data_IF_783064478311
#
_entry.id   IF_783064478311
#
_cell.length_a   1.000
_cell.length_b   1.000
_cell.length_c   1.000
_cell.angle_alpha   90.00
_cell.angle_beta   90.00
_cell.angle_gamma   90.00
#
_symmetry.space_group_name_H-M   'P 1'
#
loop_
_entity.id
_entity.type
_entity.pdbx_description
1 polymer ?
#
# COMPACT_ATOMS: atom_id res chain seq x y z
N UNK A 1 -0.63 -9.06 -12.38
CA UNK A 1 -1.48 -8.84 -10.70
C UNK A 1 -2.86 -8.00 -11.11
N UNK A 2 -3.34 -8.32 -10.26
CA UNK A 2 -4.76 -7.18 -10.55
C UNK A 2 -5.43 -6.99 -8.56
N UNK A 3 -5.81 -6.25 -8.26
CA UNK A 3 -6.62 -5.67 -6.90
C UNK A 3 -7.64 -4.84 -7.05
N UNK A 4 -8.55 -5.62 -6.74
CA UNK A 4 -9.87 -4.70 -6.91
C UNK A 4 -10.43 -5.00 -5.50
N UNK A 5 -10.96 -3.10 -5.25
CA UNK A 5 -11.76 -2.62 -4.00
C UNK A 5 -12.86 -1.77 -4.25
N UNK A 6 -14.35 -1.45 -3.51
CA UNK A 6 -14.89 -0.64 -3.68
C UNK A 6 -14.76 0.51 -3.02
N UNK A 7 -15.06 1.51 -3.87
CA UNK A 7 -14.98 2.64 -3.31
C UNK A 7 -15.74 3.37 -2.13
N UNK A 8 -16.51 2.63 -1.47
CA UNK A 8 -17.30 2.91 -0.53
C UNK A 8 -16.12 2.79 0.44
N UNK A 9 -15.15 1.48 0.22
CA UNK A 9 -14.44 1.00 1.51
C UNK A 9 -13.11 1.82 1.33
N UNK A 10 -12.59 2.16 -0.03
CA UNK A 10 -10.96 2.30 -0.34
C UNK A 10 -11.19 3.65 -1.08
N UNK A 11 -11.01 4.39 -0.95
CA UNK A 11 -10.31 5.84 -1.70
C UNK A 11 -9.61 5.56 -2.91
N UNK A 12 -8.42 4.54 -2.87
CA UNK A 12 -7.31 4.33 -3.81
C UNK A 12 -6.90 2.96 -3.06
N UNK A 13 -6.23 2.03 -4.16
CA UNK A 13 -5.58 1.20 -4.08
C UNK A 13 -4.23 0.68 -5.42
N UNK A 14 -3.40 0.48 -4.76
CA UNK A 14 -2.10 0.02 -5.04
C UNK A 14 -1.45 -0.80 -4.96
N UNK A 15 -1.15 -1.76 -5.95
CA UNK A 15 -0.29 -3.01 -5.89
C UNK A 15 0.86 -3.35 -6.78
N UNK A 16 1.95 -3.89 -6.51
CA UNK A 16 3.19 -4.30 -7.27
C UNK A 16 3.50 -5.67 -6.68
N UNK A 17 4.44 -6.41 -7.59
CA UNK A 17 4.89 -7.08 -7.14
C UNK A 17 6.16 -7.53 -8.04
N UNK A 18 7.46 -7.75 -7.50
CA UNK A 18 8.98 -7.93 -8.04
C UNK A 18 9.16 -9.51 -7.76
N UNK A 19 10.68 -9.77 -8.48
CA UNK A 19 10.99 -10.89 -7.47
C UNK A 19 11.37 -10.79 -6.41
N UNK A 20 11.95 -11.72 -5.70
CA UNK A 20 13.18 -11.73 -4.29
C UNK A 20 14.66 -11.58 -4.46
N UNK A 21 14.99 -10.47 -5.40
CA UNK A 21 15.99 -10.17 -5.67
C UNK A 21 16.41 -8.76 -5.50
N UNK A 22 18.03 -8.43 -5.24
CA UNK A 22 18.47 -6.95 -4.65
C UNK A 22 17.98 -6.42 -6.16
N UNK A 23 17.81 -4.95 -5.49
CA UNK A 23 17.52 -4.02 -6.59
C UNK A 23 19.36 -4.11 -7.16
N UNK A 24 19.39 -3.61 -8.95
CA UNK A 24 20.82 -2.93 -9.42
C UNK A 24 21.03 -2.13 -8.72
N UNK A 25 22.11 -1.39 -8.38
CA UNK A 25 22.75 -0.19 -8.12
C UNK A 25 22.35 0.67 -8.49
N UNK A 26 22.05 0.70 -9.65
CA UNK A 26 21.70 2.20 -10.35
C UNK A 26 20.29 2.73 -10.04
N UNK A 27 19.13 1.81 -9.87
CA UNK A 27 17.91 1.82 -9.65
C UNK A 27 17.88 2.00 -7.98
N UNK A 28 18.77 1.31 -7.13
CA UNK A 28 18.87 1.84 -5.76
C UNK A 28 18.98 3.38 -5.24
N UNK A 29 19.89 3.94 -6.67
CA UNK A 29 19.92 5.59 -5.96
C UNK A 29 18.85 6.47 -6.58
N UNK A 30 18.15 6.44 -7.78
CA UNK A 30 16.99 6.46 -7.81
C UNK A 30 15.57 6.32 -6.94
N UNK A 31 15.46 5.42 -6.14
CA UNK A 31 14.31 4.68 -5.54
C UNK A 31 14.48 5.33 -3.75
N UNK A 32 15.95 5.34 -3.20
CA UNK A 32 16.33 4.91 -1.88
C UNK A 32 16.75 6.30 -1.67
N UNK A 33 15.72 7.46 -1.27
CA UNK A 33 16.23 9.07 -0.83
C UNK A 33 17.14 8.75 0.58
N UNK A 34 18.06 9.77 0.30
CA UNK A 34 19.21 9.76 1.60
C UNK A 34 18.87 9.85 2.79
N UNK A 35 17.56 10.23 3.08
CA UNK A 35 17.09 10.20 4.91
C UNK A 35 16.83 8.83 4.81
N UNK A 36 16.18 7.62 3.97
CA UNK A 36 16.07 6.56 4.09
C UNK A 36 17.13 5.65 4.10
N UNK A 37 19.01 6.22 2.97
CA UNK A 37 19.72 5.38 3.41
C UNK A 37 20.30 5.73 4.63
N UNK A 38 20.53 6.92 5.36
CA UNK A 38 20.91 6.80 6.78
C UNK A 38 20.79 6.00 7.45
N UNK A 39 19.23 5.79 7.42
CA UNK A 39 18.82 4.67 8.30
C UNK A 39 19.13 3.16 8.16
N UNK A 40 19.57 3.05 6.69
CA UNK A 40 19.71 1.47 5.85
C UNK A 40 21.20 1.09 6.45
N UNK A 41 21.08 0.66 7.56
CA UNK A 41 21.94 -1.11 7.15
C UNK A 41 21.51 -1.83 6.50
N UNK A 42 20.18 -1.67 5.80
CA UNK A 42 19.28 -2.52 5.19
C UNK A 42 19.96 -3.65 4.43
N UNK A 43 19.19 -4.87 4.58
CA UNK A 43 19.69 -6.08 3.49
C UNK A 43 19.33 -5.75 2.10
N UNK A 44 20.11 -6.03 1.27
CA UNK A 44 19.94 -5.91 -0.03
C UNK A 44 18.15 -5.72 -1.00
N UNK A 45 17.63 -7.44 -0.20
CA UNK A 45 16.34 -7.58 -0.16
C UNK A 45 15.11 -6.31 0.36
N UNK A 46 15.29 -5.34 1.62
CA UNK A 46 14.84 -4.56 1.96
C UNK A 46 14.31 -3.63 0.82
N UNK A 47 15.77 -3.30 0.56
CA UNK A 47 15.61 -2.05 -0.89
C UNK A 47 14.90 -2.46 -1.69
N UNK A 48 14.57 -3.95 -2.64
CA UNK A 48 13.85 -4.46 -3.31
C UNK A 48 12.34 -3.50 -2.42
N UNK A 49 12.18 -4.49 -1.07
CA UNK A 49 11.00 -4.17 -0.66
C UNK A 49 10.01 -2.57 -0.56
N UNK A 50 11.08 -1.70 -0.05
CA UNK A 50 11.00 -0.15 -0.53
C UNK A 50 10.11 0.16 -1.58
N UNK A 51 11.36 -0.52 -3.16
CA UNK A 51 11.03 -0.17 -4.25
C UNK A 51 9.42 -0.63 -4.75
N UNK A 52 8.82 -1.91 -4.19
CA UNK A 52 7.69 -2.73 -4.40
C UNK A 52 6.42 -1.39 -3.92
N UNK A 53 7.33 -1.31 -2.26
CA UNK A 53 6.09 -0.35 -1.72
C UNK A 53 5.84 0.99 -2.03
N UNK A 54 6.97 1.49 -2.46
CA UNK A 54 6.85 2.93 -3.53
C UNK A 54 6.45 2.71 -4.79
N UNK A 55 6.31 1.34 -5.43
CA UNK A 55 5.58 1.99 -6.61
C UNK A 55 3.88 1.00 -6.39
N UNK A 56 3.51 0.37 -5.54
CA UNK A 56 2.47 0.59 -4.84
C UNK A 56 1.91 1.71 -4.38
N UNK A 57 3.00 2.36 -3.67
CA UNK A 57 1.96 3.84 -3.13
C UNK A 57 1.37 4.92 -4.50
N UNK A 58 2.65 5.00 -5.31
CA UNK A 58 2.74 5.53 -6.78
C UNK A 58 1.12 4.97 -7.20
N UNK A 59 0.84 4.08 -7.32
CA UNK A 59 -0.10 3.43 -8.32
C UNK A 59 -1.52 3.63 -7.44
N UNK A 60 -1.49 3.59 -5.86
CA UNK A 60 -2.63 4.39 -4.96
C UNK A 60 -2.78 5.61 -5.66
N UNK A 61 -1.57 6.81 -4.88
CA UNK A 61 -1.38 8.25 -5.34
C UNK A 61 -2.02 8.68 -6.35
N UNK A 62 -1.85 7.99 -7.96
CA UNK A 62 -2.43 8.34 -9.28
C UNK A 62 -3.78 8.78 -9.06
N UNK A 63 -4.49 7.83 -8.26
CA UNK A 63 -6.13 8.18 -8.23
C UNK A 63 -6.52 8.66 -7.50
N UNK A 64 -6.12 9.88 -6.93
CA UNK A 64 -6.28 10.56 -5.78
C UNK A 64 -5.17 12.15 -5.80
N UNK A 65 -4.29 12.03 -6.45
CA UNK A 65 -3.16 13.42 -6.37
C UNK A 65 -4.01 14.47 -8.00
N UNK A 66 -3.95 15.47 -7.00
CA UNK A 66 -4.52 16.00 -8.58
C UNK A 66 -2.96 16.84 -9.34
N UNK A 67 -1.65 15.95 -9.38
CA UNK A 67 -0.70 16.46 -9.64
C UNK A 67 -0.08 15.38 -10.76
N UNK A 68 -0.16 15.20 -11.90
CA UNK A 68 0.13 14.68 -13.11
C UNK A 68 1.47 14.09 -12.54
N UNK A 69 2.83 14.00 -12.22
CA UNK A 69 4.18 13.10 -11.25
C UNK A 69 4.20 13.25 -10.35
N UNK A 70 4.82 12.39 -9.79
CA UNK A 70 4.92 12.01 -8.14
C UNK A 70 6.15 10.95 -8.38
N UNK A 71 7.15 11.46 -7.73
CA UNK A 71 8.69 10.91 -8.33
C UNK A 71 8.97 10.53 -6.68
N UNK A 72 9.74 9.04 -7.07
CA UNK A 72 10.02 8.22 -5.73
C UNK A 72 10.52 8.71 -4.49
N UNK A 73 11.29 10.37 -4.39
CA UNK A 73 11.83 10.74 -3.69
C UNK A 73 10.30 11.69 -3.08
N UNK A 74 9.34 12.01 -3.54
CA UNK A 74 8.19 12.60 -3.10
C UNK A 74 7.12 11.60 -2.17
N UNK A 75 7.73 9.87 -2.63
CA UNK A 75 6.86 8.89 -1.67
C UNK A 75 8.37 8.53 -0.38
N UNK A 76 7.73 8.82 0.90
CA UNK A 76 8.24 8.11 1.93
C UNK A 76 8.15 6.87 2.73
N UNK A 77 8.35 5.98 2.91
CA UNK A 77 7.97 4.86 3.56
C UNK A 77 8.33 4.52 5.11
N UNK A 78 7.28 4.28 5.70
CA UNK A 78 7.76 4.20 7.16
C UNK A 78 7.20 2.23 7.75
N UNK A 79 8.13 1.63 7.37
CA UNK A 79 7.87 0.21 7.49
C UNK A 79 7.43 -0.37 9.09
N UNK A 80 8.17 0.27 10.09
CA UNK A 80 7.44 0.05 11.58
C UNK A 80 5.77 0.43 11.57
N UNK A 81 5.56 1.30 10.96
CA UNK A 81 4.13 1.95 11.41
C UNK A 81 3.16 1.92 10.15
N UNK A 82 3.91 0.84 9.25
CA UNK A 82 2.92 0.18 8.19
C UNK A 82 1.95 1.35 7.47
N UNK A 83 3.15 2.67 7.15
CA UNK A 83 2.45 4.03 6.57
C UNK A 83 3.20 4.35 5.40
N UNK A 84 2.69 5.28 5.03
CA UNK A 84 3.46 5.75 3.49
C UNK A 84 2.71 7.47 3.50
N UNK A 85 3.71 8.31 3.16
CA UNK A 85 3.18 9.70 2.91
C UNK A 85 3.68 10.24 1.60
N UNK A 86 2.91 10.46 0.94
CA UNK A 86 3.29 11.62 -0.32
C UNK A 86 3.33 12.89 -0.38
N UNK A 87 4.07 13.66 -1.16
CA UNK A 87 4.20 14.86 -1.08
C UNK A 87 2.76 15.57 -1.82
N UNK A 88 2.27 16.57 -0.74
CA UNK A 88 1.00 17.57 -1.55
C UNK A 88 -0.25 16.39 -1.16
N UNK A 89 0.10 14.92 -0.83
CA UNK A 89 -1.07 14.46 -0.02
C UNK A 89 -1.56 14.46 0.83
N UNK A 90 -2.34 15.19 1.76
CA UNK A 90 -2.48 15.31 3.31
C UNK A 90 -2.72 13.87 4.11
N UNK A 91 -3.58 13.06 3.20
CA UNK A 91 -3.55 11.63 3.76
C UNK A 91 -2.59 10.46 3.81
N UNK A 92 -2.42 9.60 4.39
CA UNK A 92 -0.97 8.93 4.53
C UNK A 92 -2.32 7.61 3.96
N UNK A 93 -1.34 6.88 3.25
CA UNK A 93 -1.65 5.64 2.76
C UNK A 93 -0.89 4.49 4.03
N UNK A 94 -1.94 3.58 4.24
CA UNK A 94 -1.47 2.23 4.66
C UNK A 94 -1.05 1.14 4.02
N UNK A 95 0.28 0.74 4.23
CA UNK A 95 0.65 -0.46 3.36
C UNK A 95 0.75 -1.55 4.38
N UNK A 96 1.22 -2.47 2.98
CA UNK A 96 1.30 -3.90 3.83
C UNK A 96 2.55 -4.41 2.71
N UNK A 97 2.91 -5.73 2.86
CA UNK A 97 4.08 -6.35 2.01
C UNK A 97 4.02 -7.83 2.59
N UNK A 98 4.55 -8.77 1.88
CA UNK A 98 4.76 -9.93 1.77
C UNK A 98 6.25 -9.98 1.30
N UNK A 99 6.87 -11.15 1.82
CA UNK A 99 8.44 -11.79 1.25
C UNK A 99 8.37 -13.02 1.06
N UNK A 100 8.49 -13.92 -0.33
CA UNK A 100 7.91 -15.03 -0.77
C UNK A 100 9.59 -15.26 -1.38
N UNK A 101 9.21 -16.05 -3.08
CA UNK A 101 9.77 -16.42 -3.82
C UNK A 101 9.88 -14.86 -4.83
N UNK A 102 8.46 -13.75 -4.27
CA UNK A 102 8.68 -12.72 -5.14
C UNK A 102 8.15 -11.70 -3.46
N UNK A 103 8.18 -10.64 -3.71
CA UNK A 103 8.22 -9.49 -3.24
C UNK A 103 6.53 -8.94 -3.45
N UNK A 104 5.44 -8.91 -3.13
CA UNK A 104 3.72 -7.86 -2.86
C UNK A 104 4.33 -6.67 -1.97
N UNK A 105 3.61 -5.96 -2.80
CA UNK A 105 3.39 -4.34 -1.87
C UNK A 105 1.86 -4.57 -2.21
N UNK A 106 1.13 -3.46 -1.17
CA UNK A 106 0.06 -2.99 -1.34
C UNK A 106 0.01 -1.73 -0.62
N UNK A 107 -0.81 -1.07 -1.45
CA UNK A 107 -0.84 0.55 -0.49
C UNK A 107 -2.59 0.63 -0.95
N UNK A 108 -2.92 1.31 0.47
CA UNK A 108 -4.44 1.63 0.55
C UNK A 108 -4.65 2.86 0.85
N UNK A 109 -5.92 3.65 0.75
CA UNK A 109 -6.65 4.53 1.91
C UNK A 109 -8.33 3.78 2.42
N UNK A 110 -8.39 3.92 3.50
CA UNK A 110 -9.64 3.12 4.28
C UNK A 110 -10.63 4.77 4.06
N UNK A 111 -11.87 4.58 3.68
CA UNK A 111 -12.57 5.16 3.68
C UNK A 111 -13.54 5.18 5.57
N UNK A 112 -12.63 5.75 6.39
CA UNK A 112 -13.14 6.15 7.88
C UNK A 112 -14.92 6.30 8.19
N UNK A 113 -15.62 6.59 6.81
CA UNK A 113 -17.34 6.40 7.09
C UNK A 113 -17.25 5.55 6.75
N UNK A 114 -16.51 4.50 5.81
CA UNK A 114 -17.60 3.18 5.75
C UNK A 114 -17.85 2.57 7.68
N UNK A 115 -19.11 2.52 8.04
CA UNK A 115 -19.60 1.74 8.72
C UNK A 115 -20.21 0.59 8.62
N UNK A 116 -19.90 -0.50 8.96
CA UNK A 116 -19.90 -1.81 8.42
C UNK A 116 -21.62 -2.06 9.01
N UNK A 117 -22.21 -1.43 7.58
CA UNK A 117 -24.01 -2.01 7.93
C UNK A 117 -24.45 -3.32 8.24
N UNK A 118 -25.05 -3.17 9.63
CA UNK A 118 -26.10 -4.44 9.81
C UNK A 118 -26.05 -5.96 9.30
N UNK A 119 -25.65 -6.55 10.25
CA UNK A 119 -25.60 -7.98 10.08
C UNK A 119 -27.48 -8.55 9.66
N UNK A 120 -27.65 -8.80 8.56
CA UNK A 120 -28.96 -9.63 8.23
C UNK A 120 -29.15 -10.54 9.26
N UNK A 121 -30.43 -10.33 10.22
CA UNK A 121 -30.67 -11.21 10.93
C UNK A 121 -31.62 -12.53 10.56
N UNK A 122 -31.47 -13.01 10.04
CA UNK A 122 -32.23 -14.78 9.86
C UNK A 122 -32.25 -15.54 10.89
N UNK A 123 -32.69 -15.18 12.20
CA UNK A 123 -33.74 -15.66 13.04
C UNK A 123 -34.79 -16.50 11.84
N UNK A 124 -34.54 -17.56 11.59
CA UNK A 124 -35.83 -18.58 11.28
C UNK A 124 -36.63 -18.44 12.95
N UNK A 125 -37.79 -18.31 12.19
CA UNK A 125 -38.83 -18.93 13.26
C UNK A 125 -39.44 -20.17 12.84
N UNK A 126 -39.16 -21.06 13.25
CA UNK A 126 -39.62 -21.94 13.43
C UNK A 126 -41.06 -22.02 14.57
N UNK A 127 -42.01 -21.80 13.72
CA UNK A 127 -43.46 -22.15 14.22
C UNK A 127 -44.02 -23.33 13.85
N UNK A 128 -43.87 -24.64 15.18
CA UNK A 128 -44.38 -26.16 14.61
C UNK A 128 -46.03 -25.81 15.51
N UNK A 129 -46.93 -26.70 14.63
CA UNK A 129 -48.57 -25.82 15.56
C UNK A 129 -48.61 -26.88 16.68
N UNK A 130 -49.95 -26.14 17.60
CA UNK A 130 -50.29 -26.70 18.61
C UNK A 130 -51.51 -27.26 18.43
#
# INVERSE_FOLDING_TARGET
>A
MAAVATHARFQAVGVDVEPAEPLPEEIMDIVISAEERVFLGMSPLMCRCLFVLKEAVYKAAFQVSSVKFIDFSDISINIGEKSAKVAGISRPFAIDYQISDVIIGIAYIKNDTFKRGMRCNTKTELRGPR
#
